data_IF_803011986388
#
_entry.id   IF_803011986388
#
_cell.length_a   1.000
_cell.length_b   1.000
_cell.length_c   1.000
_cell.angle_alpha   90.00
_cell.angle_beta   90.00
_cell.angle_gamma   90.00
#
_symmetry.space_group_name_H-M   'P 1'
#
loop_
_entity.id
_entity.type
_entity.pdbx_description
1 polymer ?
#
# COMPACT_ATOMS: atom_id res chain seq x y z
N UNK A 1 -11.72 10.03 -10.18
CA UNK A 1 -11.92 9.79 -11.90
C UNK A 1 -11.19 8.69 -11.42
N UNK A 2 -11.53 7.30 -12.12
CA UNK A 2 -11.28 6.08 -12.17
C UNK A 2 -9.35 5.66 -12.80
N UNK A 3 -8.78 5.72 -12.12
CA UNK A 3 -7.32 5.22 -13.01
C UNK A 3 -7.54 4.88 -14.52
N UNK A 4 -6.61 5.41 -15.03
CA UNK A 4 -6.73 5.01 -16.72
C UNK A 4 -6.68 3.71 -17.07
N UNK A 5 -6.08 3.00 -16.54
CA UNK A 5 -5.84 1.74 -16.13
C UNK A 5 -7.67 0.88 -16.41
N UNK A 6 -8.20 1.02 -15.31
CA UNK A 6 -9.56 0.92 -15.48
C UNK A 6 -10.77 0.93 -16.44
N UNK A 7 -10.30 2.57 -17.04
CA UNK A 7 -11.15 3.40 -18.06
C UNK A 7 -11.26 2.44 -19.12
N UNK A 8 -9.90 2.21 -19.35
CA UNK A 8 -9.21 1.00 -21.01
C UNK A 8 -10.07 -0.44 -20.29
N UNK A 9 -10.08 -0.84 -19.14
CA UNK A 9 -10.43 -1.85 -18.94
C UNK A 9 -11.34 -2.13 -19.23
N UNK A 10 -12.17 -0.67 -18.61
CA UNK A 10 -13.88 -1.15 -18.70
C UNK A 10 -14.45 -0.56 -20.29
N UNK A 11 -13.40 -0.29 -21.09
CA UNK A 11 -13.31 0.33 -22.71
C UNK A 11 -13.60 -1.67 -23.17
N UNK A 12 -12.07 -2.41 -23.20
CA UNK A 12 -12.20 -3.82 -23.58
C UNK A 12 -13.41 -4.54 -23.13
N UNK A 13 -13.92 -4.33 -22.13
CA UNK A 13 -14.94 -5.12 -21.46
C UNK A 13 -15.84 -4.93 -21.80
N UNK A 14 -16.56 -3.94 -22.73
CA UNK A 14 -17.77 -3.48 -22.89
C UNK A 14 -17.81 -3.66 -24.64
N UNK A 15 -16.41 -3.76 -25.30
CA UNK A 15 -16.31 -4.04 -26.79
C UNK A 15 -16.84 -4.96 -26.44
N UNK A 16 -15.85 -6.25 -26.12
CA UNK A 16 -16.02 -7.13 -25.83
C UNK A 16 -17.55 -7.86 -25.72
N UNK A 17 -17.99 -7.44 -24.60
CA UNK A 17 -20.07 -7.14 -24.39
C UNK A 17 -20.42 -7.24 -25.46
N UNK A 18 -20.25 -5.88 -26.44
CA UNK A 18 -21.31 -5.50 -27.46
C UNK A 18 -21.09 -6.75 -28.55
N UNK A 19 -19.96 -7.01 -29.06
CA UNK A 19 -19.65 -8.25 -29.95
C UNK A 19 -20.24 -9.23 -29.66
N UNK A 20 -20.21 -9.63 -28.18
CA UNK A 20 -21.20 -10.77 -27.80
C UNK A 20 -22.43 -10.88 -28.25
N UNK A 21 -22.84 -9.21 -27.90
CA UNK A 21 -24.42 -9.34 -28.37
C UNK A 21 -24.95 -9.64 -29.72
N UNK A 22 -24.03 -9.03 -30.31
CA UNK A 22 -24.19 -9.14 -31.91
C UNK A 22 -23.73 -10.32 -32.33
N UNK A 23 -23.20 -11.04 -31.14
CA UNK A 23 -23.43 -12.10 -32.04
C UNK A 23 -24.43 -12.94 -31.35
N UNK A 24 -25.35 -12.70 -30.50
CA UNK A 24 -26.30 -13.37 -30.10
C UNK A 24 -26.00 -14.20 -29.21
N UNK A 25 -25.14 -14.46 -28.66
CA UNK A 25 -24.23 -14.89 -27.32
C UNK A 25 -25.03 -14.83 -25.99
N UNK A 26 -25.05 -15.97 -25.05
CA UNK A 26 -24.97 -15.66 -23.66
C UNK A 26 -23.81 -15.54 -23.31
N UNK A 27 -23.47 -15.17 -22.17
CA UNK A 27 -21.89 -15.37 -21.30
C UNK A 27 -21.91 -16.69 -21.28
N UNK A 28 -22.37 -17.21 -20.53
CA UNK A 28 -22.43 -19.07 -20.95
C UNK A 28 -22.05 -19.71 -21.91
N UNK A 29 -22.59 -19.28 -23.18
CA UNK A 29 -22.26 -19.71 -24.08
C UNK A 29 -20.76 -19.48 -25.09
N UNK A 30 -20.83 -18.22 -24.48
CA UNK A 30 -19.33 -17.65 -25.06
C UNK A 30 -17.89 -18.41 -24.07
N UNK A 31 -18.33 -18.37 -22.66
CA UNK A 31 -17.52 -19.07 -22.12
C UNK A 31 -17.08 -20.83 -22.20
N UNK A 32 -18.31 -21.57 -22.63
CA UNK A 32 -17.90 -22.56 -22.89
C UNK A 32 -17.55 -23.23 -24.53
N UNK A 33 -18.09 -21.65 -25.10
CA UNK A 33 -16.87 -21.84 -26.51
C UNK A 33 -15.50 -21.42 -26.92
N UNK A 34 -15.37 -20.68 -25.85
CA UNK A 34 -13.84 -20.19 -25.43
C UNK A 34 -13.07 -21.43 -24.67
N UNK A 35 -13.62 -22.25 -23.88
CA UNK A 35 -12.93 -23.31 -23.02
C UNK A 35 -12.59 -22.34 -21.72
N UNK A 36 -13.15 -21.41 -21.16
CA UNK A 36 -13.31 -20.77 -20.03
C UNK A 36 -13.81 -20.52 -19.23
N UNK A 37 -14.20 -20.32 -18.03
CA UNK A 37 -15.05 -20.16 -16.84
C UNK A 37 -15.98 -18.68 -17.46
N UNK A 38 -17.46 -19.08 -17.17
CA UNK A 38 -18.22 -18.45 -17.14
C UNK A 38 -18.28 -16.70 -16.20
N UNK A 39 -17.36 -17.19 -14.89
CA UNK A 39 -16.87 -16.16 -14.18
C UNK A 39 -15.84 -15.57 -14.73
N UNK A 40 -14.76 -16.07 -15.66
CA UNK A 40 -13.98 -14.97 -16.76
C UNK A 40 -14.70 -14.27 -17.31
N UNK A 41 -15.30 -14.99 -18.29
CA UNK A 41 -16.11 -13.75 -19.33
C UNK A 41 -16.40 -12.76 -18.65
N UNK A 42 -17.40 -13.00 -17.68
CA UNK A 42 -18.32 -11.91 -16.57
C UNK A 42 -17.21 -10.52 -16.19
N UNK A 43 -16.28 -11.43 -15.21
CA UNK A 43 -14.57 -10.41 -14.85
C UNK A 43 -14.20 -9.46 -16.09
N UNK A 44 -14.04 -10.33 -17.17
CA UNK A 44 -13.65 -9.16 -18.39
C UNK A 44 -14.48 -8.37 -18.88
N UNK A 45 -15.68 -9.16 -18.81
CA UNK A 45 -16.91 -8.10 -19.96
C UNK A 45 -17.03 -6.61 -18.63
N UNK A 46 -16.76 -6.91 -17.26
CA UNK A 46 -17.29 -5.99 -16.35
C UNK A 46 -15.93 -5.30 -15.96
N UNK A 47 -15.03 -5.28 -16.60
CA UNK A 47 -13.54 -4.19 -16.46
C UNK A 47 -13.37 -4.62 -15.36
N UNK A 48 -12.96 -5.67 -14.11
CA UNK A 48 -12.61 -6.64 -13.68
C UNK A 48 -11.86 -7.32 -13.34
N UNK A 49 -11.13 -7.63 -14.81
CA UNK A 49 -10.06 -8.88 -15.17
C UNK A 49 -9.77 -8.20 -16.66
N UNK A 50 -7.77 -7.75 -16.46
CA UNK A 50 -7.17 -8.53 -17.55
C UNK A 50 -7.64 -9.61 -17.86
N UNK A 51 -8.21 -10.20 -19.04
CA UNK A 51 -7.55 -11.20 -19.94
C UNK A 51 -6.32 -11.25 -20.13
N UNK A 52 -5.70 -12.66 -20.26
CA UNK A 52 -4.09 -12.74 -21.03
C UNK A 52 -4.24 -13.03 -22.82
N UNK A 53 -3.31 -12.92 -23.08
CA UNK A 53 -3.52 -12.75 -24.59
C UNK A 53 -4.06 -14.22 -25.04
N UNK A 54 -3.67 -15.20 -24.47
CA UNK A 54 -4.21 -16.47 -24.97
C UNK A 54 -5.72 -16.79 -24.40
N UNK A 55 -6.61 -15.78 -23.26
CA UNK A 55 -8.08 -15.92 -23.21
C UNK A 55 -8.18 -14.97 -24.23
N UNK A 56 -8.01 -13.69 -24.66
CA UNK A 56 -8.64 -13.52 -25.58
C UNK A 56 -8.14 -13.77 -27.02
N UNK A 57 -7.78 -14.57 -27.34
CA UNK A 57 -8.05 -15.12 -28.72
C UNK A 57 -8.59 -15.99 -28.65
N UNK A 58 -8.71 -16.99 -27.66
CA UNK A 58 -9.90 -18.17 -27.30
C UNK A 58 -11.22 -17.20 -27.93
N UNK A 59 -11.59 -15.91 -27.01
CA UNK A 59 -12.82 -15.17 -27.01
C UNK A 59 -12.56 -14.93 -28.26
N UNK A 60 -11.82 -14.06 -29.18
CA UNK A 60 -11.84 -13.87 -30.53
C UNK A 60 -12.44 -15.07 -31.77
N UNK A 61 -11.88 -16.10 -31.35
CA UNK A 61 -11.88 -17.32 -32.24
C UNK A 61 -13.94 -17.70 -31.62
N UNK A 62 -13.73 -17.77 -30.57
CA UNK A 62 -15.62 -17.96 -30.05
C UNK A 62 -16.52 -17.29 -30.63
N UNK A 63 -15.95 -15.74 -30.63
CA UNK A 63 -16.83 -14.43 -31.32
C UNK A 63 -16.89 -14.78 -33.10
N UNK A 64 -16.61 -15.45 -33.44
CA UNK A 64 -15.74 -15.98 -34.78
C UNK A 64 -15.36 -14.67 -35.62
N UNK A 65 -14.34 -13.81 -34.95
CA UNK A 65 -14.07 -12.01 -34.96
C UNK A 65 -13.65 -12.17 -36.19
N UNK A 66 -13.76 -11.13 -37.09
CA UNK A 66 -12.84 -11.24 -38.76
C UNK A 66 -11.32 -10.46 -38.40
N UNK A 67 -10.27 -10.56 -39.33
CA UNK A 67 -9.16 -9.88 -38.62
C UNK A 67 -8.92 -8.53 -37.83
N UNK A 68 -9.82 -7.56 -38.57
CA UNK A 68 -9.95 -6.42 -38.40
C UNK A 68 -10.52 -6.12 -37.15
N UNK A 69 -11.40 -6.65 -36.30
CA UNK A 69 -12.12 -6.65 -35.55
C UNK A 69 -10.85 -7.47 -33.98
N UNK A 70 -10.72 -9.00 -34.69
CA UNK A 70 -9.62 -9.53 -34.07
C UNK A 70 -8.47 -8.09 -33.61
N UNK A 71 -7.76 -7.60 -34.47
CA UNK A 71 -6.91 -6.52 -34.22
C UNK A 71 -7.05 -4.86 -33.51
N UNK A 72 -8.59 -4.77 -33.62
CA UNK A 72 -9.12 -4.12 -33.28
C UNK A 72 -8.62 -4.25 -31.35
N UNK A 73 -9.39 -5.64 -30.98
CA UNK A 73 -9.64 -6.17 -29.29
C UNK A 73 -8.33 -5.79 -28.58
N UNK A 74 -7.42 -6.57 -29.63
CA UNK A 74 -6.07 -6.52 -29.07
C UNK A 74 -4.88 -5.25 -29.00
N UNK A 75 -5.65 -4.42 -30.14
CA UNK A 75 -5.21 -3.41 -29.98
C UNK A 75 -5.30 -2.39 -28.26
N UNK A 76 -6.51 -2.93 -27.94
CA UNK A 76 -7.54 -2.02 -26.89
C UNK A 76 -6.96 -3.23 -25.50
N UNK A 77 -6.39 -4.51 -25.84
CA UNK A 77 -5.35 -5.24 -24.45
C UNK A 77 -4.54 -4.65 -24.46
N UNK A 78 -3.52 -4.24 -25.32
CA UNK A 78 -2.17 -3.20 -25.18
C UNK A 78 -2.59 -2.01 -24.86
N UNK A 79 -3.07 -1.32 -24.78
CA UNK A 79 -3.55 -0.22 -24.09
C UNK A 79 -4.12 -0.33 -22.54
N UNK A 80 -4.38 -1.29 -22.16
CA UNK A 80 -4.99 -1.51 -21.03
C UNK A 80 -3.36 -1.79 -20.48
N UNK A 81 -2.54 -2.98 -21.28
CA UNK A 81 -1.29 -3.22 -20.80
C UNK A 81 -0.50 -2.10 -20.57
N UNK A 82 -0.40 -1.47 -21.36
CA UNK A 82 0.57 0.24 -21.51
C UNK A 82 -0.06 1.01 -20.89
N UNK A 83 -1.44 1.04 -20.26
CA UNK A 83 -1.67 2.16 -19.45
C UNK A 83 -1.20 1.53 -17.78
N UNK A 84 -0.06 2.43 -17.79
CA UNK A 84 0.66 3.21 -16.47
C UNK A 84 -0.62 3.51 -15.88
N UNK A 85 -0.93 3.06 -14.59
CA UNK A 85 -1.70 4.30 -14.01
C UNK A 85 -1.04 5.85 -13.88
N UNK A 86 -2.15 6.38 -14.73
CA UNK A 86 -1.81 8.09 -14.75
C UNK A 86 -1.93 8.13 -13.04
N UNK A 87 -1.14 8.65 -13.03
CA UNK A 87 -0.45 9.47 -11.72
C UNK A 87 -0.47 10.64 -12.31
N UNK A 88 -1.38 11.63 -11.37
CA UNK A 88 -2.01 12.55 -11.78
C UNK A 88 -0.77 13.48 -12.46
N UNK A 89 -0.79 14.36 -13.54
CA UNK A 89 0.38 15.83 -14.46
C UNK A 89 0.83 15.95 -13.03
N UNK A 90 1.82 16.69 -12.64
CA UNK A 90 2.60 17.15 -11.32
C UNK A 90 2.20 18.69 -11.81
N UNK A 91 0.73 19.22 -11.76
CA UNK A 91 -0.14 20.69 -11.63
C UNK A 91 -0.71 20.48 -9.88
N UNK A 92 0.01 19.82 -9.01
CA UNK A 92 -0.11 20.47 -7.14
C UNK A 92 0.40 19.57 -7.21
N UNK A 93 1.44 20.49 -6.78
CA UNK A 93 2.58 19.27 -5.49
C UNK A 93 1.53 19.45 -3.86
N UNK A 94 0.71 18.31 -4.36
CA UNK A 94 0.67 17.71 -3.24
C UNK A 94 1.58 16.93 -2.03
N UNK A 95 2.06 17.86 -0.84
CA UNK A 95 3.11 16.99 -0.46
C UNK A 95 2.97 15.48 -0.43
N UNK A 96 3.61 14.41 -0.08
CA UNK A 96 3.78 13.30 0.13
C UNK A 96 3.15 13.03 1.79
N UNK A 97 1.91 12.44 1.58
CA UNK A 97 1.20 12.81 2.65
C UNK A 97 0.06 13.02 3.07
N UNK A 98 -0.75 13.87 1.69
CA UNK A 98 -1.59 14.80 1.97
C UNK A 98 -2.93 13.47 2.19
N UNK A 99 -3.42 12.57 1.04
CA UNK A 99 -4.00 11.88 0.79
C UNK A 99 -4.38 10.82 2.13
N UNK A 100 -3.34 10.07 2.80
CA UNK A 100 -3.13 9.70 4.25
C UNK A 100 -3.48 10.28 5.54
N UNK A 101 -3.42 11.85 5.01
CA UNK A 101 -3.92 12.69 6.33
C UNK A 101 -5.23 12.98 5.91
N UNK A 102 -6.12 12.87 5.57
CA UNK A 102 -7.62 13.32 5.33
C UNK A 102 -7.97 11.96 5.74
N UNK A 103 -7.69 10.79 5.42
CA UNK A 103 -7.91 9.41 5.44
C UNK A 103 -7.68 9.31 7.17
N UNK A 104 -6.28 9.56 7.79
CA UNK A 104 -6.12 8.96 9.56
C UNK A 104 -6.70 10.08 9.88
N UNK A 105 -7.17 11.35 10.09
CA UNK A 105 -8.11 12.44 10.41
C UNK A 105 -10.04 12.39 10.49
N UNK A 106 -10.12 11.66 9.34
CA UNK A 106 -11.78 11.13 9.66
C UNK A 106 -11.46 9.55 10.47
N UNK A 107 -10.41 9.10 11.03
CA UNK A 107 -10.52 7.88 11.24
C UNK A 107 -10.61 7.65 12.37
N UNK A 108 -11.30 6.75 13.22
CA UNK A 108 -11.59 6.47 14.91
C UNK A 108 -10.53 5.18 15.15
N UNK A 109 -9.80 4.28 14.34
CA UNK A 109 -8.90 3.56 14.31
C UNK A 109 -8.36 3.22 13.35
N UNK A 110 -7.11 3.49 13.43
CA UNK A 110 -5.91 3.65 12.61
C UNK A 110 -4.84 2.09 12.80
N UNK A 111 -4.96 1.12 11.62
CA UNK A 111 -4.18 0.42 11.97
C UNK A 111 -3.31 0.27 10.89
N UNK A 112 -1.91 0.00 11.11
CA UNK A 112 -0.69 0.10 9.99
C UNK A 112 0.47 -0.79 10.37
N UNK A 113 0.59 -1.46 9.20
CA UNK A 113 1.80 -2.53 9.08
C UNK A 113 2.93 -1.76 8.28
N UNK A 114 4.23 -2.27 8.80
CA UNK A 114 5.22 -1.56 8.13
C UNK A 114 6.55 -2.89 8.06
N UNK A 115 7.22 -3.00 7.35
CA UNK A 115 8.29 -3.66 7.38
C UNK A 115 9.50 -3.15 6.59
N UNK A 116 9.57 -1.93 6.20
CA UNK A 116 10.99 -1.27 5.71
C UNK A 116 11.18 -0.09 6.57
N UNK A 117 10.17 1.04 6.75
CA UNK A 117 10.41 2.30 6.94
C UNK A 117 9.68 2.24 8.57
N UNK A 118 9.72 2.56 9.72
CA UNK A 118 8.89 3.23 10.49
C UNK A 118 7.32 3.73 10.25
N UNK A 119 6.16 3.57 10.74
CA UNK A 119 4.92 4.05 10.19
C UNK A 119 5.39 5.75 10.69
N UNK A 120 5.25 6.77 9.49
CA UNK A 120 4.93 7.81 9.50
C UNK A 120 4.91 9.09 10.95
N UNK A 121 3.74 8.29 11.51
CA UNK A 121 3.17 8.55 12.92
C UNK A 121 4.16 8.66 13.99
N UNK A 122 5.01 7.06 14.03
CA UNK A 122 5.54 7.14 14.99
C UNK A 122 7.44 7.78 14.91
N UNK A 123 7.83 8.43 13.62
CA UNK A 123 8.78 9.13 13.47
C UNK A 123 9.14 10.20 13.86
N UNK A 124 10.81 10.49 14.54
CA UNK A 124 10.99 11.33 15.10
C UNK A 124 11.18 12.26 13.69
N UNK A 125 11.06 13.78 13.94
CA UNK A 125 11.19 14.72 12.72
C UNK A 125 12.60 14.76 12.33
N UNK A 126 13.61 13.92 12.84
CA UNK A 126 15.05 13.63 12.09
C UNK A 126 14.97 12.49 11.28
N UNK A 127 14.15 11.57 11.99
CA UNK A 127 14.27 9.95 11.10
C UNK A 127 13.49 10.31 9.61
N UNK A 128 12.47 11.31 10.02
CA UNK A 128 11.08 11.86 8.84
C UNK A 128 12.09 12.70 7.92
N UNK A 129 12.97 13.36 8.23
CA UNK A 129 13.84 14.38 7.29
C UNK A 129 14.76 13.49 6.15
N UNK A 130 14.98 12.16 7.12
CA UNK A 130 15.90 11.63 6.46
C UNK A 130 14.75 10.94 5.13
N UNK A 131 14.10 10.12 5.76
CA UNK A 131 12.70 9.52 4.72
C UNK A 131 12.71 10.37 3.41
N UNK A 132 12.29 11.68 3.80
CA UNK A 132 12.27 12.78 2.91
C UNK A 132 13.21 13.23 1.58
N UNK A 133 14.50 12.86 2.70
CA UNK A 133 15.55 13.93 1.73
C UNK A 133 16.51 12.07 0.45
N UNK A 134 15.64 10.82 1.20
CA UNK A 134 16.23 10.00 0.23
C UNK A 134 15.33 9.81 -0.72
N UNK A 135 14.23 10.64 -1.16
CA UNK A 135 13.63 10.94 -2.45
C UNK A 135 14.42 11.14 -3.90
N UNK A 136 14.61 10.81 -4.92
CA UNK A 136 14.91 11.64 -5.70
C UNK A 136 15.25 12.62 -6.34
N UNK A 137 14.62 13.45 -5.84
CA UNK A 137 13.75 14.77 -6.33
C UNK A 137 14.08 15.78 -5.36
N UNK A 138 14.12 15.57 -3.93
CA UNK A 138 14.47 15.89 -2.66
C UNK A 138 14.82 17.23 -2.13
N UNK A 139 14.07 18.89 -2.19
CA UNK A 139 14.44 19.71 -1.83
C UNK A 139 14.61 20.20 -0.30
N UNK A 140 15.52 20.96 -0.19
CA UNK A 140 15.53 21.10 1.58
C UNK A 140 14.44 21.81 1.93
N UNK A 141 13.59 22.92 1.40
CA UNK A 141 12.50 23.46 1.78
C UNK A 141 10.83 22.43 1.47
N UNK A 142 11.20 21.80 0.26
CA UNK A 142 10.03 20.70 0.47
C UNK A 142 10.06 19.86 1.42
N UNK A 143 11.28 19.64 1.59
CA UNK A 143 11.58 18.32 3.12
C UNK A 143 11.26 18.82 4.23
N UNK A 144 11.46 20.17 4.55
CA UNK A 144 11.11 21.18 5.88
C UNK A 144 9.51 20.70 5.81
N UNK A 145 8.98 21.75 5.15
CA UNK A 145 7.44 21.48 4.72
C UNK A 145 6.98 20.22 5.29
N UNK A 146 7.32 18.79 4.85
CA UNK A 146 7.03 17.86 4.79
C UNK A 146 6.74 16.69 6.08
N UNK A 147 8.39 17.43 6.46
CA UNK A 147 8.45 17.07 7.88
C UNK A 147 7.75 17.48 8.76
N UNK A 148 6.78 18.99 8.80
CA UNK A 148 6.46 19.65 10.20
C UNK A 148 5.28 19.25 9.85
N UNK A 149 4.63 18.86 8.36
CA UNK A 149 3.45 18.30 8.59
C UNK A 149 3.47 16.89 8.71
N UNK A 150 4.35 15.95 9.01
CA UNK A 150 4.38 14.73 9.62
C UNK A 150 4.36 14.80 10.83
N UNK A 151 5.06 15.91 11.35
CA UNK A 151 4.94 16.07 13.32
C UNK A 151 3.38 16.41 13.27
N UNK A 152 2.83 17.39 12.56
CA UNK A 152 1.51 17.75 12.76
C UNK A 152 0.48 16.74 12.97
N UNK A 153 0.40 15.88 12.23
CA UNK A 153 -0.17 14.40 12.17
C UNK A 153 -0.16 13.64 13.63
N UNK A 154 0.91 13.50 14.53
CA UNK A 154 1.26 12.84 15.31
C UNK A 154 0.23 13.18 16.45
N UNK A 155 -0.48 14.59 16.61
CA UNK A 155 -1.14 15.11 17.62
C UNK A 155 -2.44 14.02 17.27
N UNK A 156 -2.71 13.35 16.58
CA UNK A 156 -3.73 12.77 16.54
C UNK A 156 -4.17 10.95 17.45
N UNK A 157 -2.61 11.21 17.73
CA UNK A 157 -2.29 9.95 18.69
C UNK A 157 -2.29 10.03 20.00
N UNK A 158 -2.27 11.34 20.49
CA UNK A 158 -3.14 11.85 22.08
C UNK A 158 -4.64 12.14 21.80
N UNK A 159 -5.51 12.27 20.85
CA UNK A 159 -6.43 12.31 20.46
C UNK A 159 -7.73 11.67 21.20
N UNK A 160 -8.40 11.58 22.69
CA UNK A 160 -9.23 10.46 23.40
C UNK A 160 -10.39 9.88 22.21
N UNK A 161 -10.54 9.12 22.52
CA UNK A 161 -11.79 8.24 21.63
C UNK A 161 -11.05 7.60 20.22
N UNK A 162 -9.29 7.54 19.97
CA UNK A 162 -8.89 7.14 18.87
C UNK A 162 -8.00 5.75 19.23
N UNK A 163 -7.97 5.36 18.50
CA UNK A 163 -7.11 4.06 18.67
C UNK A 163 -6.13 3.76 17.53
N UNK A 164 -5.18 3.59 17.47
CA UNK A 164 -3.68 3.36 16.88
C UNK A 164 -3.16 2.49 16.89
N UNK A 165 -2.82 1.40 16.19
CA UNK A 165 -2.64 0.05 16.20
C UNK A 165 -1.42 0.26 15.32
N UNK A 166 -0.11 0.29 15.44
CA UNK A 166 0.89 -0.64 15.04
C UNK A 166 1.67 -1.49 14.93
N UNK A 167 1.93 -2.26 13.76
CA UNK A 167 2.39 -3.76 13.84
C UNK A 167 3.82 -3.38 12.98
N UNK A 168 4.99 -3.75 13.35
CA UNK A 168 6.56 -3.26 12.48
C UNK A 168 7.46 -4.92 12.48
N UNK A 169 8.25 -5.00 11.50
CA UNK A 169 8.77 -6.14 11.70
C UNK A 169 9.90 -5.59 12.30
N UNK A 170 10.84 -6.90 13.36
CA UNK A 170 12.05 -5.96 14.04
C UNK A 170 12.81 -5.28 12.98
N UNK A 171 13.06 -6.04 11.54
CA UNK A 171 14.11 -5.19 10.13
C UNK A 171 13.49 -4.20 10.51
N UNK A 172 12.72 -3.24 10.62
CA UNK A 172 12.26 -1.55 10.69
C UNK A 172 12.98 -1.11 11.65
N UNK A 173 13.36 -2.02 13.05
CA UNK A 173 14.09 -1.10 13.87
C UNK A 173 15.64 -0.99 14.08
N UNK A 174 16.56 -2.20 12.83
CA UNK A 174 17.64 -2.32 12.70
C UNK A 174 17.85 -1.82 11.20
N UNK A 175 16.81 -1.25 10.57
CA UNK A 175 16.71 -0.43 9.29
C UNK A 175 17.11 1.03 9.54
N UNK A 176 18.25 1.00 9.54
CA UNK A 176 18.65 3.13 9.94
C UNK A 176 18.82 3.90 8.79
N UNK A 177 18.23 5.08 8.79
CA UNK A 177 18.94 6.06 8.13
C UNK A 177 20.11 7.18 8.96
N UNK A 178 20.94 7.62 8.65
CA UNK A 178 21.91 8.01 9.44
C UNK A 178 22.93 7.41 10.05
N UNK A 179 22.82 7.63 10.78
CA UNK A 179 23.50 8.15 12.59
C UNK A 179 22.99 7.04 13.45
N UNK A 180 23.86 6.47 14.42
CA UNK A 180 23.13 5.53 15.42
C UNK A 180 22.76 5.97 16.37
N UNK A 181 23.12 7.45 16.67
CA UNK A 181 22.70 8.46 17.70
C UNK A 181 20.90 8.80 17.00
N UNK A 182 20.74 8.80 16.29
CA UNK A 182 19.73 9.29 15.42
C UNK A 182 18.73 8.54 15.80
N UNK A 183 18.92 6.91 15.42
CA UNK A 183 17.86 5.72 16.00
C UNK A 183 17.61 5.52 17.87
N UNK A 184 18.63 6.21 18.07
CA UNK A 184 18.53 6.00 19.62
C UNK A 184 17.64 6.96 20.04
N UNK A 185 17.57 8.17 19.54
CA UNK A 185 16.41 9.22 19.98
C UNK A 185 15.14 8.82 19.23
N UNK A 186 15.11 8.19 17.70
CA UNK A 186 13.91 7.38 17.56
C UNK A 186 13.30 6.01 18.08
N UNK A 187 14.06 5.64 18.59
CA UNK A 187 13.86 4.12 19.63
C UNK A 187 13.31 4.89 21.28
N UNK A 188 13.82 6.18 21.61
CA UNK A 188 13.48 6.70 22.78
C UNK A 188 12.20 6.98 22.62
N UNK A 189 11.59 7.76 21.18
CA UNK A 189 10.50 8.07 20.89
C UNK A 189 9.25 6.76 21.16
N UNK A 190 9.83 5.41 20.51
CA UNK A 190 8.99 4.61 20.31
C UNK A 190 8.41 3.94 21.80
N UNK A 191 9.28 4.01 22.46
CA UNK A 191 9.00 4.18 24.02
C UNK A 191 8.54 4.78 24.30
N UNK A 192 8.26 6.03 24.65
CA UNK A 192 7.16 7.13 24.85
C UNK A 192 6.11 7.04 24.27
N UNK A 193 5.82 6.70 22.75
CA UNK A 193 4.33 6.46 22.23
C UNK A 193 3.96 5.14 22.87
N UNK A 194 4.60 4.57 23.35
CA UNK A 194 4.12 2.70 23.46
C UNK A 194 3.69 2.48 24.69
N UNK A 195 3.73 4.05 25.85
CA UNK A 195 3.25 4.15 27.27
C UNK A 195 1.73 4.38 26.89
N UNK A 196 1.52 5.24 25.25
CA UNK A 196 0.23 5.75 25.39
C UNK A 196 -1.08 5.20 25.31
N UNK A 197 -2.46 5.26 26.17
CA UNK A 197 -3.02 4.41 26.12
C UNK A 197 -4.27 4.17 24.90
N UNK A 198 -3.75 5.35 23.99
CA UNK A 198 -4.36 5.15 22.60
C UNK A 198 -3.74 4.81 21.00
N UNK A 199 -2.80 4.00 21.84
CA UNK A 199 -1.64 3.54 20.87
C UNK A 199 -0.97 1.88 21.33
N UNK A 200 -1.62 1.01 20.63
CA UNK A 200 -0.68 -0.43 20.28
C UNK A 200 0.65 -0.63 19.73
N UNK A 201 1.53 -0.75 20.24
CA UNK A 201 2.49 -1.02 19.50
C UNK A 201 3.11 -2.72 19.30
N UNK A 202 3.43 -3.01 18.18
CA UNK A 202 3.80 -4.52 18.15
C UNK A 202 4.85 -4.55 17.33
N UNK A 203 5.37 -5.38 18.03
CA UNK A 203 6.81 -6.36 16.81
C UNK A 203 6.58 -7.31 16.95
N UNK A 204 6.75 -7.78 14.91
CA UNK A 204 7.31 -8.98 15.01
C UNK A 204 8.69 -9.37 14.73
N UNK A 205 9.50 -10.45 15.77
CA UNK A 205 10.83 -10.36 16.06
C UNK A 205 11.20 -11.44 14.79
N UNK A 206 12.74 -11.13 14.90
CA UNK A 206 13.51 -11.91 13.80
C UNK A 206 13.12 -12.99 13.74
N UNK A 207 13.19 -13.98 15.20
CA UNK A 207 13.17 -15.15 15.77
C UNK A 207 11.90 -15.61 15.31
N UNK A 208 10.96 -15.33 15.07
CA UNK A 208 9.61 -15.96 14.37
C UNK A 208 9.24 -15.76 12.54
N UNK A 209 8.64 -16.82 12.81
CA UNK A 209 8.43 -16.96 11.06
C UNK A 209 6.73 -15.49 10.67
N UNK A 210 7.34 -14.73 9.60
CA UNK A 210 6.12 -13.94 9.44
C UNK A 210 4.84 -15.05 8.87
N UNK A 211 3.59 -14.42 8.58
CA UNK A 211 2.79 -15.41 8.37
C UNK A 211 2.59 -15.01 6.84
N UNK A 212 2.94 -14.51 6.50
CA UNK A 212 2.60 -13.85 4.73
C UNK A 212 3.81 -12.81 4.68
N UNK A 213 4.23 -13.15 3.55
CA UNK A 213 5.59 -12.29 3.24
C UNK A 213 5.61 -10.92 2.77
N UNK A 214 5.92 -10.25 3.71
CA UNK A 214 5.56 -8.54 3.54
C UNK A 214 6.46 -7.95 2.40
N UNK A 215 5.61 -7.55 1.16
CA UNK A 215 6.03 -6.82 0.25
C UNK A 215 6.07 -5.13 0.32
N UNK A 216 5.18 -4.69 1.05
CA UNK A 216 5.32 -3.31 1.78
C UNK A 216 4.37 -2.85 2.75
N UNK A 217 5.17 -1.99 3.44
CA UNK A 217 3.61 -1.33 4.33
C UNK A 217 2.84 -0.90 3.93
N UNK A 218 1.34 -0.73 4.91
CA UNK A 218 0.36 -0.12 4.71
C UNK A 218 -0.35 0.08 5.93
N UNK A 219 -1.38 1.27 5.77
CA UNK A 219 -2.00 2.10 6.76
C UNK A 219 -3.52 1.64 6.47
N UNK A 220 -4.43 0.64 7.02
CA UNK A 220 -5.53 0.90 7.31
C UNK A 220 -6.67 2.38 8.25
N UNK A 221 -7.43 2.75 7.61
CA UNK A 221 -8.05 3.78 8.18
C UNK A 221 -9.63 3.34 8.40
N UNK A 222 -9.89 3.04 9.61
CA UNK A 222 -11.00 2.29 10.26
C UNK A 222 -11.58 0.84 8.75
N UNK A 223 -12.66 0.67 8.67
CA UNK A 223 -13.02 0.05 7.39
C UNK A 223 -13.10 0.67 6.19
N UNK A 224 -12.68 1.61 5.66
CA UNK A 224 -12.98 2.67 5.24
C UNK A 224 -12.08 2.96 4.26
N UNK A 225 -10.89 3.29 4.29
CA UNK A 225 -9.72 3.10 3.28
C UNK A 225 -8.16 2.13 4.10
N UNK A 226 -8.01 1.95 2.75
CA UNK A 226 -6.18 1.41 2.53
C UNK A 226 -4.99 2.43 2.26
N UNK A 227 -4.24 2.60 2.75
CA UNK A 227 -3.06 3.79 2.29
C UNK A 227 -1.96 2.72 2.19
N UNK A 228 -1.48 2.85 0.81
CA UNK A 228 0.02 2.48 0.51
C UNK A 228 0.70 3.49 0.07
N UNK A 229 1.81 3.84 0.82
CA UNK A 229 2.87 4.85 0.43
C UNK A 229 4.06 4.26 -0.54
N UNK A 230 4.54 4.82 -1.39
CA UNK A 230 5.11 4.78 -2.47
C UNK A 230 6.34 5.40 -2.68
N UNK A 231 7.15 5.39 -3.39
CA UNK A 231 8.76 6.54 -3.24
C UNK A 231 8.19 7.97 -4.18
N UNK A 232 7.16 8.09 -4.54
CA UNK A 232 6.39 9.02 -5.41
C UNK A 232 4.90 9.77 -5.16
N UNK A 233 4.49 8.42 -4.29
CA UNK A 233 2.93 8.45 -4.64
C UNK A 233 2.14 8.18 -3.47
N UNK A 234 1.47 7.89 -3.11
CA UNK A 234 0.31 7.57 -2.09
C UNK A 234 -1.11 6.83 -2.54
N UNK A 235 -1.11 5.67 -2.69
CA UNK A 235 -2.11 4.43 -3.02
C UNK A 235 -3.04 4.77 -1.72
N UNK A 236 -4.42 5.69 -2.36
CA UNK A 236 -5.44 5.40 -1.51
C UNK A 236 -6.32 4.45 -2.38
N UNK A 237 -7.06 3.40 -1.30
CA UNK A 237 -8.07 2.38 -2.18
C UNK A 237 -9.13 2.59 -0.87
N UNK A 238 -10.27 2.82 -1.62
CA UNK A 238 -11.71 2.58 -1.10
C UNK A 238 -12.58 1.34 -1.02
N UNK A 239 -11.93 0.13 -2.41
CA UNK A 239 -12.38 -0.52 -2.74
C UNK A 239 -12.86 -1.57 -1.45
N UNK A 240 -14.36 -1.89 -0.94
CA UNK A 240 -14.49 -2.77 0.20
C UNK A 240 -13.45 -4.06 0.22
N UNK A 241 -13.41 -4.83 -0.88
CA UNK A 241 -12.85 -6.05 -1.45
C UNK A 241 -11.47 -6.18 -0.95
N UNK A 242 -10.62 -5.34 -1.36
CA UNK A 242 -9.43 -4.73 -0.86
C UNK A 242 -9.34 -4.31 0.68
N UNK A 243 -9.50 -3.68 0.68
CA UNK A 243 -10.00 -3.11 2.46
C UNK A 243 -9.82 -4.88 3.13
N UNK A 244 -11.05 -4.90 3.36
CA UNK A 244 -11.00 -6.55 3.98
C UNK A 244 -10.08 -7.48 3.59
N UNK A 245 -9.75 -7.43 2.42
CA UNK A 245 -8.26 -8.46 1.85
C UNK A 245 -7.14 -7.79 3.31
N UNK A 246 -6.78 -7.03 3.13
CA UNK A 246 -5.48 -5.53 3.63
C UNK A 246 -5.91 -6.01 5.21
N UNK A 247 -7.38 -6.06 5.83
CA UNK A 247 -7.37 -6.73 7.47
C UNK A 247 -7.27 -7.65 7.94
N UNK A 248 -7.36 -8.49 6.67
CA UNK A 248 -7.30 -10.16 6.89
C UNK A 248 -5.98 -10.20 7.11
N UNK A 249 -5.03 -9.56 6.32
CA UNK A 249 -3.47 -9.77 6.54
C UNK A 249 -3.29 -9.09 7.47
N UNK A 250 -3.58 -7.96 8.00
CA UNK A 250 -3.17 -7.26 9.50
C UNK A 250 -3.39 -7.76 10.61
N UNK A 251 -4.54 -8.96 10.52
CA UNK A 251 -4.47 -9.52 12.18
C UNK A 251 -3.81 -10.42 11.65
N UNK A 252 -3.16 -11.11 10.81
CA UNK A 252 -1.81 -12.25 10.61
C UNK A 252 -0.68 -11.58 11.07
N UNK A 253 -0.77 -10.52 10.70
CA UNK A 253 0.49 -9.78 11.59
C UNK A 253 0.53 -9.51 12.87
N UNK A 254 -0.40 -8.63 13.45
CA UNK A 254 -1.01 -9.00 15.01
C UNK A 254 -1.15 -9.71 15.59
N UNK A 255 -1.28 -11.31 14.67
CA UNK A 255 -1.62 -12.18 15.71
C UNK A 255 -0.01 -13.08 16.08
N UNK A 256 1.29 -12.22 15.14
CA UNK A 256 2.73 -12.75 15.14
C UNK A 256 3.61 -12.13 15.79
N UNK A 257 2.94 -10.63 15.99
CA UNK A 257 3.37 -9.74 17.14
C UNK A 257 3.83 -9.98 18.55
N UNK A 258 4.67 -9.56 19.18
CA UNK A 258 4.89 -8.95 20.80
C UNK A 258 4.15 -8.13 20.87
N UNK A 259 3.61 -7.53 22.29
CA UNK A 259 2.97 -6.27 22.16
C UNK A 259 3.60 -6.21 24.20
N UNK A 260 3.50 -4.93 24.97
CA UNK A 260 3.87 -4.67 26.19
C UNK A 260 5.19 -4.69 26.37
N UNK A 261 5.13 -5.06 27.41
CA UNK A 261 6.72 -5.54 28.11
C UNK A 261 7.74 -6.10 27.20
N UNK A 262 6.99 -7.17 26.36
CA UNK A 262 8.02 -8.02 25.41
C UNK A 262 8.40 -6.71 24.19
N UNK A 263 7.72 -5.76 24.23
CA UNK A 263 8.15 -4.81 23.12
C UNK A 263 9.09 -3.53 23.90
N UNK A 264 9.11 -3.61 25.08
CA UNK A 264 10.10 -2.79 25.56
C UNK A 264 11.55 -3.21 26.03
N UNK A 265 10.93 -4.64 25.98
CA UNK A 265 12.50 -5.34 26.35
C UNK A 265 13.67 -5.52 25.16
N UNK A 266 12.43 -5.39 23.59
CA UNK A 266 13.11 -5.68 22.44
C UNK A 266 13.45 -4.54 22.24
N UNK A 267 12.81 -3.44 22.80
CA UNK A 267 13.25 -2.07 21.94
C UNK A 267 14.58 -1.50 22.88
N UNK A 268 14.45 -1.83 24.10
CA UNK A 268 15.98 -1.82 25.14
C UNK A 268 16.82 -2.46 24.45
N UNK A 269 16.78 -4.34 24.10
CA UNK A 269 17.99 -4.65 23.42
C UNK A 269 18.45 -3.93 22.33
N UNK A 270 17.61 -3.43 21.34
CA UNK A 270 17.73 -2.85 20.06
C UNK A 270 18.72 -1.56 20.41
N UNK A 271 18.08 -0.64 21.38
CA UNK A 271 19.05 0.12 21.62
C UNK A 271 20.06 0.17 22.48
N UNK A 272 20.44 -0.73 23.16
CA UNK A 272 21.80 -1.64 23.47
C UNK A 272 22.85 -1.82 22.11
N UNK A 273 22.69 -2.32 21.30
CA UNK A 273 23.22 -2.83 20.66
C UNK A 273 23.73 -1.20 19.51
N UNK A 274 22.63 -0.41 19.49
CA UNK A 274 22.96 0.93 18.42
C UNK A 274 23.82 1.67 19.17
N UNK A 275 23.93 1.03 20.78
CA UNK A 275 24.80 2.29 21.60
C UNK A 275 26.70 1.50 21.20
N UNK A 276 26.26 0.21 21.33
CA UNK A 276 27.58 -0.64 20.75
C UNK A 276 28.63 0.10 19.01
N UNK A 277 27.52 0.52 18.48
CA UNK A 277 27.47 1.10 16.87
C UNK A 277 28.45 2.50 17.28
N UNK A 278 27.88 3.30 18.36
CA UNK A 278 28.18 4.77 18.47
C UNK A 278 30.34 4.25 18.84
N UNK A 279 30.55 3.46 19.44
CA UNK A 279 32.47 3.03 19.38
C UNK A 279 32.53 2.61 18.13
N UNK A 280 32.04 2.48 17.21
CA UNK A 280 32.15 1.96 15.55
C UNK A 280 32.50 3.32 14.79
N UNK A 281 33.27 4.32 15.25
CA UNK A 281 33.64 5.39 14.49
C UNK A 281 34.14 4.77 12.52
N UNK A 282 32.96 4.85 12.39
CA UNK A 282 33.45 4.19 10.98
C UNK A 282 33.84 6.06 9.91
N UNK A 283 34.82 6.09 9.43
CA UNK A 283 35.66 7.48 8.74
C UNK A 283 35.09 7.63 7.63
#
# INVERSE_FOLDING_TARGET
MGSVRRERMSALGARLRALRADAGLTGAVLAQRAGVGQPTVSKVETGRMVPSTDVLDRLSRALGLDEATSGEVRELLAAVETAVDEVLPPEASVLPGVALDDAIRGARLVRSFQCVVLPAMLQSAEYARHVFASAPDADRESVGRAVAARVERQSVLYEPGRESVFVVTEGVLRTWPGTPSLMLAQLDRLLAVESLTTVRLGVIPWDRPVPVMPRHGFTLCDRGAVVVEAFRDERVSHDPDEVASYEEVFGSFDRAAVFGGEVRELLLRVMKEFRGLADVVTP
#
